data_IF_434555500335
#
_entry.id   IF_434555500335
#
_cell.length_a   1.000
_cell.length_b   1.000
_cell.length_c   1.000
_cell.angle_alpha   90.00
_cell.angle_beta   90.00
_cell.angle_gamma   90.00
#
_symmetry.space_group_name_H-M   'P 1'
#
loop_
_entity.id
_entity.type
_entity.pdbx_description
1 polymer ?
#
# COMPACT_ATOMS: atom_id res chain seq x y z
N UNK A 1 -14.88 -4.70 -2.21
CA UNK A 1 -14.25 -4.26 -3.94
C UNK A 1 -12.67 -4.40 -4.08
N UNK A 2 -12.40 -5.88 -4.15
CA UNK A 2 -11.39 -6.47 -5.06
C UNK A 2 -9.55 -6.21 -4.14
N UNK A 3 -9.67 -5.94 -3.17
CA UNK A 3 -8.03 -6.30 -2.26
C UNK A 3 -7.57 -7.07 -2.72
N UNK A 4 -8.22 -8.34 -3.64
CA UNK A 4 -7.75 -9.68 -4.03
C UNK A 4 -7.14 -9.16 -5.35
N UNK A 5 -7.51 -8.08 -6.44
CA UNK A 5 -6.61 -7.86 -7.46
C UNK A 5 -4.98 -7.16 -6.86
N UNK A 6 -5.14 -6.11 -5.50
CA UNK A 6 -4.05 -5.72 -5.15
C UNK A 6 -3.11 -6.89 -5.01
N UNK A 7 -3.21 -7.89 -4.58
CA UNK A 7 -2.60 -8.80 -3.98
C UNK A 7 -1.63 -9.61 -4.95
N UNK A 8 -1.93 -9.81 -6.32
CA UNK A 8 -1.24 -10.10 -7.60
C UNK A 8 -0.32 -9.25 -7.90
N UNK A 9 -0.60 -8.00 -7.53
CA UNK A 9 0.45 -6.93 -8.13
C UNK A 9 0.91 -6.33 -7.18
N UNK A 10 0.66 -6.55 -6.35
CA UNK A 10 1.06 -5.80 -4.72
C UNK A 10 2.79 -5.13 -5.10
N UNK A 11 3.59 -6.46 -5.24
CA UNK A 11 5.10 -6.74 -5.46
C UNK A 11 5.36 -5.34 -6.45
N UNK A 12 4.07 -5.07 -7.56
CA UNK A 12 4.92 -3.97 -8.10
C UNK A 12 4.90 -2.76 -7.89
N UNK A 13 3.38 -2.37 -7.11
CA UNK A 13 2.69 -1.20 -6.65
C UNK A 13 3.72 -1.26 -5.28
N UNK A 14 4.28 -1.84 -4.83
CA UNK A 14 5.11 -1.51 -3.53
C UNK A 14 6.47 -1.11 -3.91
N UNK A 15 7.29 -1.62 -5.39
CA UNK A 15 8.05 -0.96 -5.97
C UNK A 15 7.84 0.18 -6.64
N UNK A 16 7.03 0.82 -7.09
CA UNK A 16 5.90 2.10 -7.16
C UNK A 16 6.10 2.96 -6.27
N UNK A 17 5.47 2.47 -5.13
CA UNK A 17 5.37 3.40 -4.19
C UNK A 17 6.62 4.15 -3.32
N UNK A 18 7.88 2.61 -3.45
CA UNK A 18 9.21 3.12 -2.70
C UNK A 18 9.48 4.21 -3.37
N UNK A 19 9.38 3.92 -4.93
CA UNK A 19 10.46 4.95 -5.95
C UNK A 19 9.24 6.32 -5.69
N UNK A 20 8.47 6.81 -5.74
CA UNK A 20 7.76 7.65 -5.31
C UNK A 20 7.72 8.41 -4.18
N UNK A 21 7.80 7.51 -2.71
CA UNK A 21 7.74 7.91 -1.32
C UNK A 21 9.18 7.23 -0.68
N UNK A 22 10.12 8.22 -0.49
CA UNK A 22 11.48 7.77 0.03
C UNK A 22 11.23 7.12 1.24
N UNK A 23 10.21 7.60 2.35
CA UNK A 23 9.52 7.38 3.81
C UNK A 23 9.22 6.45 3.53
N UNK A 24 8.85 5.11 2.69
CA UNK A 24 7.93 4.19 2.37
C UNK A 24 9.39 2.75 2.48
N UNK A 25 9.08 1.81 3.59
CA UNK A 25 10.44 0.97 3.10
C UNK A 25 9.92 -0.67 3.46
N UNK A 26 10.23 -1.38 2.56
CA UNK A 26 9.69 -2.93 2.11
C UNK A 26 9.29 -3.60 4.19
N UNK A 27 9.89 -2.73 5.10
CA UNK A 27 8.76 -3.41 6.35
C UNK A 27 7.48 -3.10 6.03
N UNK A 28 6.87 -1.19 5.50
CA UNK A 28 6.04 -1.37 6.08
C UNK A 28 5.03 -1.68 5.24
N UNK A 29 5.41 -1.75 3.76
CA UNK A 29 4.69 -2.65 2.49
C UNK A 29 4.83 -4.07 2.69
N UNK A 30 5.25 -4.35 3.80
CA UNK A 30 5.19 -5.92 3.84
C UNK A 30 3.36 -6.31 3.71
N UNK A 31 3.00 -6.88 3.06
CA UNK A 31 1.74 -7.64 2.72
C UNK A 31 1.54 -9.01 3.46
N UNK A 32 0.75 -9.19 4.05
CA UNK A 32 0.36 -10.59 4.78
C UNK A 32 -0.73 -10.75 4.52
N UNK A 33 -1.83 -11.89 4.02
CA UNK A 33 -2.48 -12.43 3.49
C UNK A 33 -3.82 -12.07 4.83
N UNK A 34 -4.72 -11.46 4.46
CA UNK A 34 -5.85 -10.89 5.45
C UNK A 34 -5.17 -9.89 7.09
N UNK A 35 -4.46 -9.41 6.36
CA UNK A 35 -3.60 -7.97 7.42
C UNK A 35 -4.11 -6.91 6.30
N UNK A 36 -4.64 -6.58 5.59
CA UNK A 36 -4.87 -5.51 4.06
C UNK A 36 -5.21 -4.44 5.35
N UNK A 37 -6.20 -4.58 6.49
CA UNK A 37 -6.55 -3.18 7.26
C UNK A 37 -4.85 -3.02 7.90
N UNK A 38 -4.07 -3.83 8.10
CA UNK A 38 -2.88 -3.78 8.73
C UNK A 38 -2.00 -2.73 7.96
N UNK A 39 -2.14 -3.09 6.75
CA UNK A 39 -0.96 -2.76 5.46
C UNK A 39 -1.26 -1.42 5.81
N UNK A 40 -2.82 -0.86 5.01
CA UNK A 40 -3.22 0.31 4.91
C UNK A 40 -2.92 1.23 6.08
N UNK A 41 -3.36 0.64 7.15
CA UNK A 41 -3.00 1.58 8.36
C UNK A 41 -1.52 2.00 8.38
N UNK A 42 -0.69 1.01 8.04
CA UNK A 42 0.51 1.93 8.09
C UNK A 42 1.02 2.79 7.07
N UNK A 43 0.89 2.63 5.84
CA UNK A 43 0.70 3.34 4.62
C UNK A 43 -0.05 4.88 4.87
N UNK A 44 -1.17 4.90 5.34
CA UNK A 44 -1.88 6.14 5.95
C UNK A 44 -0.93 6.75 6.86
N UNK A 45 -0.25 6.01 7.90
CA UNK A 45 0.46 7.41 9.17
C UNK A 45 2.00 7.38 8.52
N UNK A 46 2.71 6.58 7.67
CA UNK A 46 3.53 7.16 6.83
C UNK A 46 3.32 7.95 5.63
N UNK A 47 2.76 8.24 5.09
CA UNK A 47 2.28 9.26 4.02
C UNK A 47 0.98 10.03 5.02
N UNK A 48 1.20 10.36 6.25
CA UNK A 48 0.22 11.31 6.54
C UNK A 48 -1.33 11.55 5.43
N UNK A 49 -1.26 10.46 4.92
CA UNK A 49 -3.10 10.20 4.16
C UNK A 49 -4.27 9.41 4.77
N UNK A 50 -5.59 10.12 4.04
CA UNK A 50 -6.46 9.66 4.25
C UNK A 50 -6.65 7.71 3.54
N UNK A 51 -7.67 7.27 4.35
CA UNK A 51 -7.79 5.70 4.08
C UNK A 51 -7.89 5.98 2.56
N UNK A 52 -8.76 6.55 2.04
CA UNK A 52 -9.29 6.82 0.79
C UNK A 52 -8.27 7.22 -0.39
N UNK A 53 -7.47 8.01 0.22
CA UNK A 53 -6.15 8.18 -0.86
C UNK A 53 -5.21 7.23 -0.89
N UNK A 54 -4.84 6.34 0.08
CA UNK A 54 -4.28 5.61 -0.38
C UNK A 54 -4.48 4.17 -0.90
N UNK A 55 -6.15 4.07 -0.84
CA UNK A 55 -6.54 2.90 -1.73
C UNK A 55 -6.59 4.10 -2.88
N UNK A 56 -6.74 4.70 -3.17
CA UNK A 56 -7.09 5.74 -4.57
C UNK A 56 -5.64 5.43 -4.94
N UNK A 57 -4.50 5.52 -4.68
CA UNK A 57 -2.93 6.11 -4.72
C UNK A 57 -2.48 4.79 -5.67
N UNK A 58 -2.91 3.33 -4.52
CA UNK A 58 -2.61 2.04 -4.65
C UNK A 58 -3.64 1.50 -6.16
N UNK A 59 -4.73 1.93 -6.23
CA UNK A 59 -5.73 1.73 -7.87
C UNK A 59 -5.04 1.99 -8.67
N UNK A 60 -4.38 3.52 -8.57
CA UNK A 60 -3.84 4.07 -9.41
C UNK A 60 -2.21 3.85 -10.28
N UNK A 61 -2.17 2.66 -9.34
CA UNK A 61 -0.73 2.24 -9.72
C UNK A 61 -1.01 0.82 -10.69
#
# INVERSE_FOLDING_TARGET
MDILMIKDRWTEIKGKLKQMFDDLTDKDLYYEQGKDDRLIGQIQIKLGKSRDEVITLIRSL
#
